data_IF_457512176379
#
_entry.id   IF_457512176379
#
_cell.length_a   1.000
_cell.length_b   1.000
_cell.length_c   1.000
_cell.angle_alpha   90.00
_cell.angle_beta   90.00
_cell.angle_gamma   90.00
#
_symmetry.space_group_name_H-M   'P 1'
#
loop_
_entity.id
_entity.type
_entity.pdbx_description
1 polymer ?
#
# COMPACT_ATOMS: atom_id res chain seq x y z
N UNK A 1 -23.74 -70.53 -44.24
CA UNK A 1 -22.62 -69.47 -44.65
C UNK A 1 -22.66 -68.41 -43.85
N UNK A 2 -21.73 -67.59 -43.40
CA UNK A 2 -19.61 -68.23 -43.52
C UNK A 2 -19.54 -67.82 -41.88
N UNK A 3 -18.55 -67.75 -41.40
CA UNK A 3 -17.47 -67.13 -40.67
C UNK A 3 -17.16 -66.26 -41.04
N UNK A 4 -16.70 -65.56 -39.72
CA UNK A 4 -15.19 -65.03 -39.92
C UNK A 4 -15.01 -63.94 -38.47
N UNK A 5 -14.22 -64.39 -37.47
CA UNK A 5 -13.96 -63.23 -36.59
C UNK A 5 -12.48 -62.60 -37.05
N UNK A 6 -12.20 -60.77 -36.90
CA UNK A 6 -11.05 -60.50 -37.15
C UNK A 6 -10.79 -59.94 -35.89
N UNK A 7 -9.50 -59.89 -34.83
CA UNK A 7 -8.49 -59.35 -34.59
C UNK A 7 -7.95 -58.38 -34.90
N UNK A 8 -7.41 -57.41 -35.20
CA UNK A 8 -6.67 -56.21 -35.19
C UNK A 8 -5.84 -55.22 -34.32
N UNK A 9 -4.84 -56.13 -33.47
CA UNK A 9 -4.32 -55.44 -32.79
C UNK A 9 -3.72 -54.05 -33.46
N UNK A 10 -4.25 -52.74 -32.43
CA UNK A 10 -3.69 -51.36 -32.75
C UNK A 10 -2.41 -51.06 -32.20
N UNK A 11 -1.07 -51.30 -33.09
CA UNK A 11 -0.01 -50.50 -31.99
C UNK A 11 -0.02 -49.54 -31.43
N UNK A 12 -0.02 -49.38 -30.63
CA UNK A 12 0.41 -47.84 -30.00
C UNK A 12 2.25 -47.97 -29.91
N UNK A 13 2.82 -46.83 -30.73
CA UNK A 13 4.37 -46.09 -31.41
C UNK A 13 4.00 -44.62 -31.21
N UNK A 14 3.64 -44.03 -29.50
CA UNK A 14 4.47 -42.85 -29.41
C UNK A 14 5.71 -42.73 -29.67
N UNK A 15 6.30 -41.56 -30.78
CA UNK A 15 7.72 -41.22 -30.44
C UNK A 15 7.48 -40.39 -30.18
N UNK A 16 8.06 -39.81 -28.95
CA UNK A 16 8.38 -38.22 -28.37
C UNK A 16 9.98 -38.56 -28.15
N UNK A 17 10.24 -37.54 -29.65
CA UNK A 17 11.59 -36.79 -29.44
C UNK A 17 11.57 -35.98 -29.30
N UNK A 18 12.41 -35.59 -28.54
CA UNK A 18 12.40 -33.70 -27.55
C UNK A 18 13.30 -32.61 -28.59
N UNK A 19 13.21 -31.23 -28.41
CA UNK A 19 14.22 -30.73 -28.45
C UNK A 19 13.87 -29.82 -27.32
N UNK A 20 14.40 -28.77 -26.15
CA UNK A 20 14.92 -27.90 -25.67
C UNK A 20 13.98 -26.42 -25.84
N UNK A 21 13.49 -26.16 -24.76
CA UNK A 21 12.84 -24.70 -25.04
C UNK A 21 13.76 -24.32 -23.90
N UNK A 22 15.03 -23.52 -24.14
CA UNK A 22 15.39 -22.68 -23.05
C UNK A 22 14.30 -21.46 -22.81
N UNK A 23 13.23 -21.83 -22.18
CA UNK A 23 13.10 -20.73 -21.82
C UNK A 23 13.69 -20.13 -20.84
N UNK A 24 14.46 -19.05 -21.31
CA UNK A 24 15.20 -18.12 -20.12
C UNK A 24 13.71 -17.57 -19.26
N UNK A 25 13.23 -18.35 -18.22
CA UNK A 25 12.70 -17.49 -17.32
C UNK A 25 13.02 -16.18 -16.28
N UNK A 26 12.86 -15.42 -17.59
CA UNK A 26 12.97 -13.75 -17.03
C UNK A 26 12.06 -13.87 -15.87
N UNK A 27 12.27 -14.61 -14.96
CA UNK A 27 11.74 -14.08 -13.34
C UNK A 27 11.63 -12.67 -13.51
N UNK A 28 10.71 -11.95 -13.30
CA UNK A 28 10.66 -10.76 -13.36
C UNK A 28 11.33 -10.64 -11.82
N UNK A 29 12.31 -9.59 -11.81
CA UNK A 29 12.76 -9.47 -10.64
C UNK A 29 11.41 -8.45 -9.86
N UNK A 30 10.98 -9.10 -9.11
CA UNK A 30 10.05 -8.52 -8.28
C UNK A 30 10.28 -6.75 -7.85
N UNK A 31 10.06 -6.26 -8.44
CA UNK A 31 10.45 -4.33 -7.93
C UNK A 31 9.39 -4.83 -6.07
N UNK A 32 10.60 -4.93 -4.98
CA UNK A 32 9.91 -5.31 -3.65
C UNK A 32 9.34 -3.30 -3.87
N UNK A 33 8.09 -2.81 -3.98
CA UNK A 33 8.15 -1.58 -3.99
C UNK A 33 8.25 -1.14 -2.34
N UNK A 34 9.00 -0.56 -2.09
CA UNK A 34 8.80 -0.01 -0.65
C UNK A 34 7.76 0.72 0.00
N UNK A 35 6.94 -0.36 1.34
CA UNK A 35 6.46 0.74 1.80
C UNK A 35 7.11 1.90 2.62
N UNK A 36 6.75 2.95 1.89
CA UNK A 36 7.14 3.99 3.11
C UNK A 36 7.27 4.12 4.54
N UNK A 37 7.77 4.61 5.13
CA UNK A 37 8.02 4.38 6.56
C UNK A 37 8.31 5.74 7.17
N UNK A 38 8.12 5.72 8.25
CA UNK A 38 8.82 7.08 9.40
C UNK A 38 8.95 6.66 10.78
N UNK A 39 10.04 7.18 11.26
CA UNK A 39 10.04 7.00 12.88
C UNK A 39 10.30 8.18 13.85
N UNK A 40 9.01 8.33 14.56
CA UNK A 40 8.84 9.17 15.78
C UNK A 40 9.48 8.92 16.93
N UNK A 41 10.11 9.61 17.56
CA UNK A 41 9.93 8.91 19.27
C UNK A 41 10.18 7.48 19.90
N UNK A 42 11.13 6.90 18.45
CA UNK A 42 11.42 5.63 18.38
C UNK A 42 10.33 4.77 17.98
N UNK A 43 9.46 5.13 17.56
CA UNK A 43 7.95 4.47 17.31
C UNK A 43 7.86 4.51 15.51
N UNK A 44 7.89 3.25 14.88
CA UNK A 44 7.99 2.68 13.69
C UNK A 44 6.57 3.26 13.06
N UNK A 45 6.24 4.02 11.96
CA UNK A 45 5.00 4.35 11.37
C UNK A 45 5.07 3.39 9.91
N UNK A 46 3.98 2.89 9.62
CA UNK A 46 4.67 2.35 7.73
C UNK A 46 2.96 3.75 7.43
N UNK A 47 3.19 3.47 5.78
CA UNK A 47 1.92 4.41 5.23
C UNK A 47 0.58 3.42 4.74
N UNK A 48 -0.25 3.67 4.82
CA UNK A 48 -1.43 2.98 4.93
C UNK A 48 -2.53 3.79 3.68
N UNK A 49 -2.45 4.96 3.84
CA UNK A 49 -3.68 5.74 2.74
C UNK A 49 -3.27 7.14 2.97
N UNK A 50 -4.43 8.18 1.99
CA UNK A 50 -4.19 9.21 1.52
C UNK A 50 -5.58 10.19 2.23
N UNK A 51 -5.80 11.46 2.82
CA UNK A 51 -6.45 12.08 3.60
C UNK A 51 -6.24 13.32 3.29
N UNK A 52 -7.72 14.25 2.86
CA UNK A 52 -7.68 15.39 3.09
C UNK A 52 -8.00 16.01 4.33
N UNK A 53 -7.96 15.36 4.76
CA UNK A 53 -8.90 15.31 6.62
C UNK A 53 -8.07 16.66 7.44
N UNK A 54 -8.72 17.55 8.13
CA UNK A 54 -7.19 18.43 8.34
C UNK A 54 -6.98 17.87 10.01
N UNK A 55 -5.28 18.39 9.65
CA UNK A 55 -5.02 17.79 10.63
C UNK A 55 -3.70 18.99 10.95
N UNK A 56 -3.36 19.07 12.99
CA UNK A 56 -2.33 20.11 13.40
C UNK A 56 -1.15 19.74 13.03
N UNK A 57 -0.20 20.28 12.77
CA UNK A 57 1.72 20.24 12.96
C UNK A 57 1.80 19.78 14.64
N UNK A 58 2.28 18.87 14.39
CA UNK A 58 2.27 18.10 15.72
C UNK A 58 4.63 18.35 16.42
N UNK A 59 4.86 17.40 14.80
CA UNK A 59 6.75 17.52 15.17
C UNK A 59 7.37 17.21 13.86
N UNK A 60 8.67 16.90 14.38
CA UNK A 60 9.19 15.92 13.08
C UNK A 60 9.90 14.62 13.15
N UNK A 61 9.60 13.66 12.06
CA UNK A 61 10.11 12.56 12.34
C UNK A 61 10.83 12.54 11.32
N UNK A 62 12.07 10.94 11.68
CA UNK A 62 13.15 10.45 10.74
C UNK A 62 12.10 9.43 9.50
N UNK A 63 12.62 9.61 8.22
CA UNK A 63 11.97 9.33 7.25
C UNK A 63 12.84 8.23 6.94
N UNK A 64 12.31 6.66 6.60
CA UNK A 64 13.26 5.45 6.02
C UNK A 64 13.92 5.96 4.67
N UNK A 65 15.12 5.16 3.96
CA UNK A 65 15.14 4.80 2.99
C UNK A 65 14.95 4.25 1.90
N UNK A 66 13.94 4.18 0.81
CA UNK A 66 14.23 2.89 -0.01
C UNK A 66 15.27 1.98 -0.19
N UNK A 67 15.67 1.07 -0.02
CA UNK A 67 16.82 0.34 -0.79
C UNK A 67 15.77 -0.83 -1.21
N UNK A 68 15.19 -0.89 -2.63
CA UNK A 68 14.57 -1.69 -3.34
C UNK A 68 15.49 -2.20 -4.41
N UNK A 69 16.18 -1.85 -4.73
CA UNK A 69 17.25 -2.29 -6.14
C UNK A 69 18.50 -3.71 -5.42
N UNK A 70 18.33 -4.67 -5.85
CA UNK A 70 19.24 -5.74 -6.17
C UNK A 70 19.01 -6.67 -5.44
N UNK A 71 19.35 -7.99 -5.43
CA UNK A 71 19.04 -9.35 -4.78
C UNK A 71 18.57 -9.61 -3.09
N UNK A 72 19.65 -8.66 -2.70
CA UNK A 72 19.30 -8.79 -1.03
C UNK A 72 18.42 -7.34 -0.52
N UNK A 73 17.85 -6.55 -1.80
CA UNK A 73 17.64 -5.53 -1.10
C UNK A 73 16.87 -5.13 0.16
N UNK A 74 17.29 -4.54 1.38
CA UNK A 74 16.53 -4.48 2.38
C UNK A 74 15.12 -4.12 2.64
N UNK A 75 14.80 -3.26 1.58
CA UNK A 75 13.49 -2.60 1.51
C UNK A 75 13.77 -0.92 2.16
N UNK A 76 12.47 -0.83 2.88
CA UNK A 76 12.54 0.19 4.29
C UNK A 76 13.70 0.30 5.16
N UNK A 77 14.84 1.40 5.39
CA UNK A 77 15.89 1.30 6.02
C UNK A 77 15.71 2.91 6.33
N UNK A 78 16.04 3.31 7.79
CA UNK A 78 16.57 4.32 8.31
C UNK A 78 17.91 3.98 8.69
N UNK A 79 18.21 5.01 7.85
CA UNK A 79 20.17 5.47 7.73
C UNK A 79 20.27 6.09 9.23
N UNK A 80 21.64 6.13 9.58
CA UNK A 80 22.64 6.82 10.69
C UNK A 80 22.27 8.21 11.26
N UNK A 81 22.11 9.02 9.43
CA UNK A 81 21.44 10.39 9.62
C UNK A 81 20.47 10.64 8.92
N UNK A 82 19.13 10.22 9.12
CA UNK A 82 17.95 10.06 8.20
C UNK A 82 17.19 11.78 7.97
N UNK A 83 17.05 11.75 7.14
CA UNK A 83 16.21 12.92 6.43
C UNK A 83 15.20 12.78 7.69
N UNK A 84 14.58 14.36 7.79
CA UNK A 84 13.76 14.64 8.80
C UNK A 84 12.13 15.34 7.58
N UNK A 85 11.31 14.16 8.04
CA UNK A 85 9.59 14.87 7.65
C UNK A 85 8.81 15.99 8.85
N UNK A 86 8.16 16.85 8.35
CA UNK A 86 7.42 17.48 9.75
C UNK A 86 6.24 16.54 9.90
N UNK A 87 5.60 16.24 10.77
CA UNK A 87 4.19 15.44 11.47
C UNK A 87 3.10 16.20 11.65
N UNK A 88 2.04 15.59 11.68
CA UNK A 88 0.51 16.31 11.60
C UNK A 88 0.31 15.27 12.57
N UNK A 89 -0.66 15.68 13.37
CA UNK A 89 -1.43 14.75 14.05
C UNK A 89 -3.10 15.07 13.73
N UNK A 90 -3.77 13.80 13.57
CA UNK A 90 -5.52 14.04 13.09
C UNK A 90 -6.49 14.12 14.21
N UNK A 91 -7.01 14.73 14.38
CA UNK A 91 -8.51 14.56 15.89
C UNK A 91 -9.16 13.24 15.85
N UNK A 92 -9.13 13.15 17.01
CA UNK A 92 -9.27 11.93 17.46
C UNK A 92 -8.74 10.60 17.62
N UNK A 93 -7.26 10.83 17.22
CA UNK A 93 -6.20 10.06 17.28
C UNK A 93 -4.79 10.53 17.92
N UNK A 94 -4.08 9.62 19.02
CA UNK A 94 -3.04 10.20 19.36
C UNK A 94 -2.24 10.13 18.66
N UNK A 95 -0.70 10.47 18.64
CA UNK A 95 0.52 10.69 18.32
C UNK A 95 1.10 9.02 17.77
N UNK A 96 0.65 8.59 19.00
CA UNK A 96 1.04 7.31 19.10
C UNK A 96 0.51 6.33 18.51
N UNK A 97 -0.53 6.23 17.47
CA UNK A 97 -1.25 5.81 16.75
C UNK A 97 -1.13 6.12 15.47
N UNK A 98 -1.07 7.69 14.86
CA UNK A 98 -1.09 8.17 13.64
C UNK A 98 -0.72 9.29 13.46
N UNK A 99 -0.04 9.73 12.79
CA UNK A 99 0.61 10.76 12.67
C UNK A 99 0.57 11.35 10.70
N UNK A 100 0.57 12.03 10.03
CA UNK A 100 -0.12 12.31 8.67
C UNK A 100 1.37 13.21 8.16
N UNK A 101 2.17 13.08 7.45
CA UNK A 101 3.02 13.61 6.42
C UNK A 101 2.04 14.37 5.23
N UNK A 102 2.58 15.79 5.10
CA UNK A 102 2.08 16.60 3.81
C UNK A 102 2.16 16.66 2.80
N UNK A 103 1.94 16.46 1.78
CA UNK A 103 2.15 16.16 0.61
C UNK A 103 1.67 17.27 -0.46
N UNK A 104 0.72 17.92 -0.11
CA UNK A 104 -0.30 18.77 -0.98
C UNK A 104 -0.98 19.95 0.52
N UNK A 105 -1.51 20.74 -0.31
CA UNK A 105 -2.09 22.29 0.23
C UNK A 105 -2.82 21.75 1.41
N UNK A 106 -4.03 20.97 1.38
CA UNK A 106 -4.71 19.97 2.32
C UNK A 106 -4.57 18.30 2.59
N UNK A 107 -3.57 17.87 1.58
CA UNK A 107 -3.55 16.36 1.73
C UNK A 107 -2.31 15.79 2.48
N UNK A 108 -2.69 14.64 3.15
CA UNK A 108 -1.53 14.34 4.34
C UNK A 108 -1.39 12.76 3.66
N UNK A 109 -0.15 11.83 3.74
CA UNK A 109 -0.25 10.44 3.46
C UNK A 109 -0.32 10.06 5.36
N UNK A 110 -1.18 9.18 5.44
CA UNK A 110 -1.46 8.51 6.87
C UNK A 110 -0.99 7.38 7.19
N UNK A 111 0.34 7.43 8.13
CA UNK A 111 0.90 6.70 8.98
C UNK A 111 0.52 5.95 10.23
N UNK A 112 0.41 5.35 9.99
CA UNK A 112 -0.04 3.91 11.12
C UNK A 112 1.26 3.52 11.90
N UNK A 113 1.18 3.56 13.28
CA UNK A 113 2.49 2.64 14.17
C UNK A 113 2.19 1.51 13.94
N UNK A 114 3.19 0.70 13.54
CA UNK A 114 3.30 -0.86 12.94
C UNK A 114 2.85 -1.35 14.48
N UNK A 115 2.88 -0.83 15.57
CA UNK A 115 2.10 -1.33 16.87
C UNK A 115 0.42 -1.56 17.25
N UNK A 116 -0.10 -0.89 16.27
CA UNK A 116 -1.84 -0.64 16.17
C UNK A 116 -1.83 -2.32 15.50
N UNK A 117 -3.15 -2.73 16.06
CA UNK A 117 -3.49 -3.84 15.14
C UNK A 117 -3.54 -3.61 13.60
N UNK A 118 -3.30 -4.73 13.29
CA UNK A 118 -3.85 -4.18 11.20
C UNK A 118 -5.61 -3.71 11.38
N UNK A 119 -6.48 -5.01 12.09
CA UNK A 119 -7.84 -4.24 11.84
C UNK A 119 -8.05 -3.12 12.13
N UNK A 120 -7.56 -2.64 13.47
CA UNK A 120 -7.34 -1.00 14.24
C UNK A 120 -6.49 0.27 13.00
N UNK A 121 -5.65 -0.71 12.35
CA UNK A 121 -5.17 0.89 11.30
C UNK A 121 -6.19 0.55 10.10
N UNK A 122 -6.60 -0.67 9.61
CA UNK A 122 -8.01 -0.53 8.63
C UNK A 122 -9.00 0.22 9.00
N UNK A 123 -9.46 0.16 9.99
CA UNK A 123 -10.45 0.91 10.45
C UNK A 123 -10.15 2.39 10.71
N UNK A 124 -9.20 2.65 11.15
CA UNK A 124 -8.37 4.28 11.15
C UNK A 124 -8.18 4.98 10.15
N UNK A 125 -7.36 4.00 8.97
CA UNK A 125 -7.53 4.54 7.43
C UNK A 125 -8.45 4.86 6.85
N UNK A 126 -9.45 3.72 6.82
CA UNK A 126 -10.95 4.10 6.24
C UNK A 126 -11.58 5.40 6.53
N UNK A 127 -11.53 5.56 7.82
CA UNK A 127 -12.59 6.14 8.84
C UNK A 127 -11.85 7.85 8.40
N UNK A 128 -9.97 7.74 8.61
CA UNK A 128 -9.65 9.27 7.84
C UNK A 128 -10.05 9.78 6.72
N UNK A 129 -10.03 8.84 5.46
CA UNK A 129 -10.81 9.08 4.14
C UNK A 129 -11.90 9.38 4.02
N UNK A 130 -13.12 8.76 4.83
CA UNK A 130 -14.23 9.04 5.03
C UNK A 130 -14.56 10.37 5.64
N UNK A 131 -13.79 10.76 6.56
CA UNK A 131 -13.90 12.15 7.08
C UNK A 131 -13.55 13.28 6.43
N UNK A 132 -12.64 13.35 5.00
CA UNK A 132 -12.11 13.69 4.21
C UNK A 132 -13.53 14.23 3.63
N UNK A 133 -14.28 13.05 2.86
CA UNK A 133 -15.12 13.67 2.05
C UNK A 133 -16.56 13.95 2.58
N UNK A 134 -16.85 14.31 3.86
CA UNK A 134 -17.91 14.92 4.59
C UNK A 134 -17.05 16.12 4.43
N UNK A 135 -15.86 16.15 4.96
CA UNK A 135 -15.60 17.74 4.98
C UNK A 135 -15.58 18.65 3.48
N UNK A 136 -15.29 17.47 2.65
CA UNK A 136 -15.69 18.39 1.32
C UNK A 136 -16.92 18.52 0.67
N UNK A 137 -17.68 17.85 1.48
CA UNK A 137 -19.15 17.92 0.80
C UNK A 137 -19.99 19.15 1.55
N UNK A 138 -19.07 19.07 2.87
CA UNK A 138 -19.72 20.66 3.65
C UNK A 138 -19.33 21.50 3.48
N UNK A 139 -18.43 21.86 2.63
CA UNK A 139 -18.07 23.11 2.17
C UNK A 139 -18.51 23.61 0.81
N UNK A 140 -19.20 22.63 0.19
CA UNK A 140 -19.69 22.33 -1.02
C UNK A 140 -21.46 22.71 -1.05
N UNK A 141 -22.03 23.09 -0.24
CA UNK A 141 -23.38 23.46 -0.05
C UNK A 141 -22.96 25.11 0.22
N UNK A 142 -23.75 25.45 -0.96
CA UNK A 142 -23.80 27.17 -1.31
C UNK A 142 -24.81 27.79 -0.18
N UNK A 143 -24.28 28.47 0.99
CA UNK A 143 -25.10 29.20 1.71
C UNK A 143 -26.77 29.72 0.88
N UNK A 144 -27.21 28.64 0.42
CA UNK A 144 -28.78 29.14 0.01
C UNK A 144 -29.67 30.31 0.91
N UNK A 145 -29.15 31.31 1.06
CA UNK A 145 -29.87 32.52 1.70
C UNK A 145 -30.54 32.96 0.63
N UNK A 146 -32.23 32.50 1.39
CA UNK A 146 -33.49 32.86 1.13
C UNK A 146 -33.51 34.01 2.48
N UNK A 147 -33.12 35.21 1.89
CA UNK A 147 -34.44 36.16 2.30
C UNK A 147 -35.91 35.94 2.72
N UNK A 148 -36.87 35.51 3.58
CA UNK A 148 -37.94 35.44 3.90
C UNK A 148 -38.48 37.31 4.07
N UNK A 149 -39.07 37.21 3.25
CA UNK A 149 -40.12 38.35 2.90
C UNK A 149 -39.59 40.12 2.30
#
# INVERSE_FOLDING_TARGET
MLRTSVPVAAMLAFLLTGCAGDTTSSEPSAAYECTPEIRFDGVVYSAYDYTDQGATKFGTADEADCHDVGREAPGSVFPNDPRQVAVWTFGGYTSEQVLGVRFGPDSFMVFIADSVPRDQAEHISRTLRKGALRAVRSSADPVNGVPAR
#
